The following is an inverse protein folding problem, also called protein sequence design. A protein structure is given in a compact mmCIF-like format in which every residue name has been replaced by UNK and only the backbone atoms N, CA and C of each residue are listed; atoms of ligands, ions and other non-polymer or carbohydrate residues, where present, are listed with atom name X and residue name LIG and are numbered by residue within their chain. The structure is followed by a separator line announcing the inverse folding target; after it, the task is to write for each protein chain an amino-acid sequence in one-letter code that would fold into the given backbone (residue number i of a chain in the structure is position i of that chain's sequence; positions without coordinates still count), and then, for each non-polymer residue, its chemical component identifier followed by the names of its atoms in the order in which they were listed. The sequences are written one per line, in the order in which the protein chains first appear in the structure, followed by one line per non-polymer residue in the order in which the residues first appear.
data_IF_763299924403
#
_entry.id   IF_763299924403
#
_cell.length_a   1.000
_cell.length_b   1.000
_cell.length_c   1.000
_cell.angle_alpha   90.00
_cell.angle_beta   90.00
_cell.angle_gamma   90.00
#
_symmetry.space_group_name_H-M   'P 1'
#
loop_
_entity.id
_entity.type
_entity.pdbx_description
1 polymer ?
#
# COMPACT_ATOMS: atom_id res chain seq x y z
N UNK A 1 19.22 19.59 -39.04
CA UNK A 1 19.92 19.51 -38.41
C UNK A 1 19.44 18.52 -37.31
N UNK A 2 19.17 16.90 -37.17
CA UNK A 2 18.69 16.55 -36.40
C UNK A 2 19.40 15.92 -35.00
N UNK A 3 19.50 16.61 -33.83
CA UNK A 3 20.27 16.27 -32.84
C UNK A 3 19.51 15.14 -31.89
N UNK A 4 21.03 13.60 -32.10
CA UNK A 4 20.19 12.50 -31.58
C UNK A 4 20.11 12.82 -29.71
N UNK A 5 18.93 12.32 -30.04
CA UNK A 5 19.33 11.73 -28.15
C UNK A 5 19.86 10.72 -27.80
N UNK A 6 20.39 10.53 -27.09
CA UNK A 6 21.71 8.77 -27.21
C UNK A 6 20.39 8.64 -25.63
N UNK A 7 20.03 7.59 -26.28
CA UNK A 7 19.52 6.05 -25.38
C UNK A 7 20.97 5.50 -24.29
N UNK A 8 20.18 6.27 -23.50
CA UNK A 8 21.37 5.32 -22.08
C UNK A 8 21.01 3.71 -22.47
N UNK A 9 21.18 2.83 -23.35
CA UNK A 9 21.31 1.26 -22.78
C UNK A 9 21.46 0.92 -21.27
N UNK A 10 20.75 0.95 -20.83
CA UNK A 10 20.93 0.18 -19.20
C UNK A 10 21.10 -1.53 -19.95
N UNK A 11 22.92 -1.63 -20.04
CA UNK A 11 22.78 -3.18 -19.69
C UNK A 11 22.20 -3.83 -19.03
N UNK A 12 21.05 -4.48 -19.50
CA UNK A 12 20.24 -5.93 -19.09
C UNK A 12 21.39 -7.07 -18.24
N UNK A 13 22.04 -6.97 -17.60
CA UNK A 13 22.82 -7.67 -17.19
C UNK A 13 21.47 -8.88 -16.51
N UNK A 14 21.49 -10.01 -17.01
CA UNK A 14 20.31 -10.75 -16.59
C UNK A 14 20.60 -11.06 -15.12
N UNK A 15 20.50 -10.65 -14.30
CA UNK A 15 20.36 -11.29 -12.91
C UNK A 15 19.42 -11.99 -12.97
N UNK A 16 19.74 -13.59 -12.86
CA UNK A 16 18.45 -14.42 -12.11
C UNK A 16 17.96 -14.24 -10.63
N UNK A 17 17.45 -13.19 -10.71
CA UNK A 17 16.34 -13.12 -9.37
C UNK A 17 15.57 -14.39 -9.06
N UNK A 18 15.70 -14.62 -7.78
CA UNK A 18 15.18 -15.75 -7.15
C UNK A 18 13.60 -15.39 -7.32
N UNK A 19 12.68 -17.16 -8.10
CA UNK A 19 11.38 -16.45 -8.00
C UNK A 19 10.91 -16.82 -7.18
N UNK A 20 10.73 -17.02 -5.72
CA UNK A 20 10.26 -17.53 -4.27
C UNK A 20 11.38 -17.20 -3.68
N UNK A 21 10.97 -16.75 -2.31
CA UNK A 21 11.50 -15.99 -0.93
C UNK A 21 10.77 -16.97 0.09
N UNK A 22 11.55 -17.92 1.41
CA UNK A 22 11.10 -18.36 2.15
C UNK A 22 11.33 -17.11 3.19
N UNK A 23 10.95 -16.90 4.28
CA UNK A 23 10.56 -15.51 5.27
C UNK A 23 10.38 -16.08 6.43
N UNK A 24 10.96 -16.16 7.26
CA UNK A 24 10.60 -16.51 8.78
C UNK A 24 10.20 -15.59 9.79
N UNK A 25 8.88 -16.22 9.86
CA UNK A 25 8.46 -14.95 10.72
C UNK A 25 8.34 -14.60 12.04
N UNK A 26 7.88 -13.99 12.68
CA UNK A 26 8.03 -13.43 14.11
C UNK A 26 7.61 -14.06 15.28
N UNK A 27 7.86 -13.86 16.27
CA UNK A 27 6.89 -15.19 16.86
C UNK A 27 5.61 -14.25 17.98
N UNK A 28 4.79 -14.86 17.41
CA UNK A 28 3.16 -14.45 18.17
C UNK A 28 3.30 -14.80 19.61
N UNK A 29 2.47 -14.33 20.84
CA UNK A 29 2.37 -14.78 21.57
C UNK A 29 0.49 -14.61 21.44
N UNK A 30 -0.44 -15.91 22.53
CA UNK A 30 -1.49 -16.73 22.22
C UNK A 30 -2.35 -16.35 22.97
N UNK A 31 -3.26 -15.87 22.60
CA UNK A 31 -4.35 -16.63 23.82
C UNK A 31 -5.27 -17.38 23.51
N UNK A 32 -6.02 -18.66 24.14
CA UNK A 32 -6.70 -19.66 24.06
C UNK A 32 -6.52 -20.70 22.68
N UNK A 33 -4.87 -20.40 22.07
CA UNK A 33 -4.90 -20.86 21.28
C UNK A 33 -3.80 -21.77 21.26
N UNK A 34 -3.74 -23.12 20.53
CA UNK A 34 -1.58 -24.03 20.71
C UNK A 34 -1.11 -22.98 19.69
N UNK A 35 0.03 -22.58 20.17
CA UNK A 35 1.64 -21.92 19.92
C UNK A 35 1.85 -22.50 18.76
N UNK A 36 1.97 -23.88 18.98
CA UNK A 36 2.53 -24.98 18.40
C UNK A 36 2.22 -25.32 16.95
N UNK A 37 0.90 -24.81 16.71
CA UNK A 37 -0.02 -25.02 15.23
C UNK A 37 -0.06 -23.77 14.66
N UNK A 38 0.95 -22.57 14.95
CA UNK A 38 1.66 -20.88 14.06
C UNK A 38 2.42 -21.64 13.14
N UNK A 39 2.22 -21.01 11.72
CA UNK A 39 3.45 -21.03 11.06
C UNK A 39 4.76 -20.36 11.35
N UNK A 40 5.81 -20.83 11.61
CA UNK A 40 7.24 -20.39 11.50
C UNK A 40 8.11 -19.65 10.38
N UNK A 41 6.91 -19.91 9.44
CA UNK A 41 7.93 -19.48 8.14
C UNK A 41 6.29 -19.20 7.22
N UNK A 42 6.99 -18.39 6.50
CA UNK A 42 5.70 -17.95 5.14
C UNK A 42 6.78 -17.94 3.50
N UNK A 43 6.00 -18.23 2.67
CA UNK A 43 6.53 -18.36 1.37
C UNK A 43 6.10 -17.03 0.32
N UNK A 44 6.76 -16.95 -0.76
CA UNK A 44 6.05 -15.74 -1.54
C UNK A 44 6.87 -15.45 -2.87
N UNK A 45 6.34 -15.44 -3.60
CA UNK A 45 6.87 -14.78 -5.01
C UNK A 45 7.44 -13.59 -5.17
N UNK A 46 8.53 -13.24 -5.69
CA UNK A 46 8.85 -12.28 -6.70
C UNK A 46 8.18 -11.16 -6.86
N UNK A 47 6.97 -11.49 -7.97
CA UNK A 47 5.80 -10.83 -7.90
C UNK A 47 4.57 -10.61 -7.03
N UNK A 48 4.80 -10.71 -6.16
CA UNK A 48 3.87 -10.17 -5.09
C UNK A 48 4.89 -9.70 -4.24
N UNK A 49 5.87 -9.88 -3.96
CA UNK A 49 6.56 -8.72 -3.17
C UNK A 49 6.56 -7.59 -3.95
N UNK A 50 6.92 -7.42 -5.41
CA UNK A 50 7.06 -6.25 -6.19
C UNK A 50 5.58 -5.19 -5.75
N UNK A 51 4.54 -6.60 -6.13
CA UNK A 51 3.26 -5.70 -5.79
C UNK A 51 3.31 -5.47 -4.17
N UNK A 52 3.21 -5.53 -3.46
CA UNK A 52 3.38 -5.03 -1.95
C UNK A 52 4.16 -3.70 -1.78
N UNK A 53 5.61 -3.96 -2.60
CA UNK A 53 6.01 -2.84 -2.47
C UNK A 53 5.64 -1.88 -3.29
N UNK A 54 5.25 -2.01 -4.19
CA UNK A 54 4.59 -1.04 -5.04
C UNK A 54 2.84 -0.16 -4.65
N UNK A 55 2.62 -0.65 -3.62
CA UNK A 55 1.29 -0.59 -3.09
C UNK A 55 0.88 0.07 -1.84
N UNK A 56 2.29 -0.52 -0.99
CA UNK A 56 2.99 0.02 0.33
C UNK A 56 3.06 1.25 0.11
N UNK A 57 4.35 1.98 -1.04
CA UNK A 57 5.09 3.06 -1.70
C UNK A 57 4.07 3.56 -2.70
N UNK A 58 2.88 3.47 -3.02
CA UNK A 58 1.76 4.02 -3.32
C UNK A 58 1.11 4.82 -2.31
N UNK A 59 0.42 3.67 -1.25
CA UNK A 59 -0.63 4.63 -0.23
C UNK A 59 0.57 5.26 0.68
N UNK A 60 1.88 5.94 1.06
CA UNK A 60 2.77 6.31 1.29
C UNK A 60 3.03 8.05 0.67
N UNK A 61 3.21 8.05 -1.18
CA UNK A 61 2.98 8.86 -1.64
C UNK A 61 1.63 9.74 -1.36
N UNK A 62 0.34 8.95 -1.67
CA UNK A 62 -1.04 9.54 -1.57
C UNK A 62 -0.89 10.08 -0.24
N UNK A 63 -0.46 9.67 1.04
CA UNK A 63 -0.33 10.42 2.25
C UNK A 63 0.33 11.25 2.52
N UNK A 64 1.71 11.25 1.65
CA UNK A 64 2.55 12.41 1.72
C UNK A 64 1.82 14.11 0.89
N UNK A 65 1.39 13.39 0.10
CA UNK A 65 0.54 14.70 -0.87
C UNK A 65 -0.95 14.53 -0.07
N UNK A 66 -1.24 14.07 1.03
CA UNK A 66 -2.59 14.73 1.82
C UNK A 66 -2.15 15.40 2.78
N UNK A 67 -0.67 15.38 3.38
CA UNK A 67 -0.30 16.29 4.32
C UNK A 67 0.14 17.71 3.41
N UNK A 68 0.83 18.04 2.13
CA UNK A 68 1.24 18.49 1.40
C UNK A 68 -0.17 19.54 0.99
N UNK A 69 -1.52 18.93 0.47
CA UNK A 69 -2.55 19.76 0.60
C UNK A 69 -3.23 20.50 1.76
N UNK A 70 -3.13 19.30 2.69
CA UNK A 70 -3.68 19.98 4.20
C UNK A 70 -2.93 21.26 4.70
N UNK A 71 -1.68 21.40 4.39
CA UNK A 71 -0.61 22.33 4.64
C UNK A 71 -1.11 23.62 3.63
N UNK A 72 -1.58 23.42 2.83
CA UNK A 72 -1.94 24.67 2.09
C UNK A 72 -3.07 24.98 2.16
N UNK A 73 -4.02 24.42 2.64
CA UNK A 73 -5.36 24.76 3.32
C UNK A 73 -6.41 24.51 2.57
N UNK A 74 -6.18 23.76 1.64
CA UNK A 74 -7.12 23.11 0.59
C UNK A 74 -7.64 22.06 1.14
N UNK A 75 -7.66 21.72 2.38
CA UNK A 75 -8.60 20.21 3.18
C UNK A 75 -8.75 21.03 4.31
N UNK A 76 -9.84 20.82 4.71
CA UNK A 76 -10.63 21.48 6.03
C UNK A 76 -10.28 20.81 7.10
N UNK A 77 -10.55 20.80 8.55
CA UNK A 77 -11.04 19.72 9.65
C UNK A 77 -10.33 18.32 9.69
N UNK A 78 -10.26 17.36 9.78
CA UNK A 78 -9.41 16.67 9.91
C UNK A 78 -8.96 15.86 9.03
N UNK A 79 -7.72 15.03 9.44
CA UNK A 79 -6.38 14.38 8.62
C UNK A 79 -5.49 13.59 9.18
N UNK A 80 -6.03 12.32 9.05
CA UNK A 80 -5.16 11.26 9.81
C UNK A 80 -4.47 10.07 9.18
N UNK A 81 -2.86 10.72 8.88
CA UNK A 81 -2.48 9.93 8.15
C UNK A 81 -2.05 8.73 8.72
N UNK A 82 -1.87 7.55 7.71
CA UNK A 82 -1.46 6.17 8.22
C UNK A 82 -0.01 6.19 7.09
N UNK A 83 0.62 6.92 7.10
CA UNK A 83 2.22 6.84 6.84
C UNK A 83 2.94 6.11 7.96
N UNK A 84 4.00 5.42 7.46
CA UNK A 84 4.61 3.99 8.31
C UNK A 84 3.47 3.09 8.71
N UNK A 85 1.95 3.07 8.39
CA UNK A 85 1.06 1.87 8.57
C UNK A 85 1.10 1.00 7.34
N UNK A 86 1.72 1.52 6.48
CA UNK A 86 1.18 0.81 4.86
C UNK A 86 0.93 -0.78 5.08
N UNK A 87 2.19 -1.46 5.62
CA UNK A 87 2.16 -3.10 5.66
C UNK A 87 0.68 -3.42 6.87
N UNK A 88 0.14 -2.58 7.06
CA UNK A 88 -1.03 -2.93 7.91
C UNK A 88 -1.93 -3.38 7.17
N UNK A 89 -2.38 -2.12 6.01
CA UNK A 89 -3.92 -2.41 4.98
C UNK A 89 -3.32 -3.53 3.91
N UNK A 90 -2.17 -3.21 3.24
CA UNK A 90 -1.69 -4.14 1.99
C UNK A 90 -1.30 -5.75 2.64
N UNK A 91 -0.93 -5.50 3.63
CA UNK A 91 -0.82 -7.10 4.56
C UNK A 91 -2.23 -7.78 4.73
N UNK A 92 -3.03 -6.73 5.09
CA UNK A 92 -4.82 -7.33 5.28
C UNK A 92 -5.06 -7.91 4.04
N UNK A 93 -5.17 -6.67 3.20
CA UNK A 93 -5.66 -6.99 1.79
C UNK A 93 -5.38 -8.41 1.11
N UNK A 94 -3.86 -8.21 1.32
CA UNK A 94 -3.37 -9.58 0.75
C UNK A 94 -3.45 -10.93 1.30
N UNK A 95 -4.08 -10.90 2.30
CA UNK A 95 -4.49 -12.00 3.65
C UNK A 95 -6.07 -12.53 2.83
N UNK A 96 -7.17 -11.54 2.60
CA UNK A 96 -8.67 -11.60 1.99
C UNK A 96 -8.72 -11.35 1.05
N UNK A 97 -10.10 -11.67 0.37
CA UNK A 97 -10.79 -11.70 -0.55
C UNK A 97 -11.56 -10.22 -0.96
N UNK A 98 -12.05 -9.86 -2.18
CA UNK A 98 -12.91 -8.80 -2.42
C UNK A 98 -14.19 -8.80 -1.82
N UNK A 99 -14.42 -10.23 -1.37
CA UNK A 99 -16.20 -10.41 -1.25
C UNK A 99 -15.74 -10.60 0.51
N UNK A 100 -14.73 -10.35 0.74
CA UNK A 100 -14.69 -9.91 2.79
C UNK A 100 -14.90 -8.71 3.07
N UNK A 101 -15.54 -8.77 4.06
CA UNK A 101 -16.04 -7.31 4.99
C UNK A 101 -14.95 -6.93 5.52
N UNK A 102 -14.29 -5.20 5.87
CA UNK A 102 -13.31 -4.80 6.36
C UNK A 102 -13.82 -3.36 7.21
N UNK A 103 -13.69 -3.35 8.15
CA UNK A 103 -14.11 -2.06 8.75
C UNK A 103 -12.68 -1.83 9.67
N UNK A 104 -12.70 -0.40 9.94
CA UNK A 104 -11.37 0.82 10.57
C UNK A 104 -12.21 1.71 10.76
N UNK A 105 -11.27 2.32 11.92
CA UNK A 105 -11.64 3.86 12.32
C UNK A 105 -11.24 5.27 11.16
N UNK A 106 -10.81 6.28 11.83
CA UNK A 106 -10.91 7.83 11.09
C UNK A 106 -9.79 7.33 10.26
N UNK A 107 -8.63 6.50 10.65
CA UNK A 107 -7.12 6.60 9.97
C UNK A 107 -7.49 5.25 8.90
N UNK A 108 -8.10 5.67 7.76
CA UNK A 108 -8.69 4.96 6.61
C UNK A 108 -8.01 4.78 5.02
N UNK A 109 -7.44 6.18 4.78
CA UNK A 109 -6.72 6.37 3.43
C UNK A 109 -6.34 4.95 2.95
N UNK A 110 -5.35 3.82 3.44
CA UNK A 110 -4.49 2.94 2.72
C UNK A 110 -5.68 1.94 2.95
N UNK A 111 -6.52 1.52 3.71
CA UNK A 111 -7.71 0.98 3.78
C UNK A 111 -8.53 1.25 2.50
N UNK A 112 -8.91 2.07 2.55
CA UNK A 112 -9.87 2.55 1.05
C UNK A 112 -8.67 2.49 0.01
N UNK A 113 -7.76 2.81 -0.46
CA UNK A 113 -7.25 2.42 -1.63
C UNK A 113 -6.94 1.07 -1.64
N UNK A 114 -6.55 0.30 -0.97
CA UNK A 114 -6.35 -0.82 -0.49
C UNK A 114 -7.91 -2.05 -0.98
N UNK A 115 -9.22 -1.90 -0.78
CA UNK A 115 -10.34 -1.95 -0.63
C UNK A 115 -10.34 -1.64 -2.18
N UNK A 116 -9.43 -0.63 -3.25
CA UNK A 116 -9.84 -0.55 -4.72
C UNK A 116 -10.48 0.78 -5.40
N UNK A 117 -10.43 2.21 -4.43
CA UNK A 117 -10.73 3.17 -4.72
C UNK A 117 -9.36 3.72 -5.05
N UNK A 118 -9.50 4.92 -5.77
CA UNK A 118 -8.22 5.52 -6.74
C UNK A 118 -8.18 6.58 -5.99
N UNK A 119 -6.91 7.06 -5.91
CA UNK A 119 -6.09 7.80 -5.19
C UNK A 119 -6.70 9.44 -5.64
N UNK A 120 -7.35 9.50 -7.04
CA UNK A 120 -7.95 10.77 -7.60
C UNK A 120 -9.21 11.29 -6.66
N UNK A 121 -9.93 9.68 -6.60
CA UNK A 121 -11.05 9.96 -5.61
C UNK A 121 -11.39 10.37 -4.23
N UNK A 122 -10.17 9.57 -3.49
CA UNK A 122 -9.56 10.55 -2.56
C UNK A 122 -9.18 11.56 -2.41
N UNK A 123 -8.63 11.93 -2.85
CA UNK A 123 -8.02 13.42 -2.77
C UNK A 123 -8.44 14.61 -3.10
N UNK A 124 -10.11 14.50 -4.09
CA UNK A 124 -11.33 14.92 -4.49
C UNK A 124 -11.88 14.76 -3.28
N UNK A 125 -12.49 13.63 -2.44
CA UNK A 125 -13.02 13.73 -0.95
C UNK A 125 -12.43 14.78 -0.01
N UNK A 126 -11.28 14.52 0.04
CA UNK A 126 -10.47 15.24 1.09
C UNK A 126 -10.82 16.95 0.97
N UNK A 127 -10.66 17.34 -0.55
CA UNK A 127 -10.19 18.43 -0.86
C UNK A 127 -12.24 19.10 -0.78
N UNK A 128 -12.84 18.04 -0.73
CA UNK A 128 -14.33 18.61 -0.76
C UNK A 128 -15.19 18.61 -2.03
N UNK A 129 -14.44 18.02 -3.06
CA UNK A 129 -14.82 17.83 -4.53
C UNK A 129 -16.14 17.05 -4.81
N UNK A 130 -17.09 17.25 -5.59
CA UNK A 130 -18.77 16.62 -5.95
C UNK A 130 -17.59 15.00 -6.93
N UNK A 131 -16.54 14.80 -7.17
CA UNK A 131 -15.88 13.71 -7.45
C UNK A 131 -15.38 13.27 -6.33
N UNK A 132 -15.48 13.06 -5.52
CA UNK A 132 -15.30 12.65 -3.82
C UNK A 132 -15.87 10.83 -4.00
N UNK A 133 -15.02 10.27 -3.39
CA UNK A 133 -15.15 9.11 -3.10
C UNK A 133 -16.81 8.51 -2.69
N UNK A 134 -17.37 10.17 -1.62
CA UNK A 134 -18.62 9.80 -1.12
C UNK A 134 -19.70 10.68 -1.56
N UNK A 135 -19.10 11.56 -3.01
CA UNK A 135 -20.16 12.64 -3.56
C UNK A 135 -20.02 13.68 -3.13
#
# INVERSE_FOLDING_TARGET
LTLALRRMSVLRGAARFASTATIKLPEYEVFNLDKSALPKTASTTSDEMLRYYREMNFQRRVEIMCDEIYKKKEVRGFCHLMDGQEAVSVGVEAGITKDDHLITAYRCHGVLLGRGETADRLLAEMMGKSTGASK
#
